data_IF_023738728317
#
_entry.id   IF_023738728317
#
_cell.length_a   1.000
_cell.length_b   1.000
_cell.length_c   1.000
_cell.angle_alpha   90.00
_cell.angle_beta   90.00
_cell.angle_gamma   90.00
#
_symmetry.space_group_name_H-M   'P 1'
#
loop_
_entity.id
_entity.type
_entity.pdbx_description
1 polymer ?
#
# COMPACT_ATOMS: atom_id res chain seq x y z
N UNK A 1 2.05 -21.41 15.35
CA UNK A 1 1.16 -20.13 15.98
C UNK A 1 1.43 -19.29 17.38
N UNK A 2 1.36 -20.01 18.16
CA UNK A 2 1.49 -19.48 19.54
C UNK A 2 2.71 -19.01 19.90
N UNK A 3 3.69 -20.14 19.77
CA UNK A 3 5.62 -19.05 19.85
C UNK A 3 5.65 -18.16 19.06
N UNK A 4 5.39 -17.50 18.03
CA UNK A 4 5.38 -16.41 17.87
C UNK A 4 5.26 -14.92 18.56
N UNK A 5 4.08 -15.36 18.89
CA UNK A 5 3.76 -14.04 19.53
C UNK A 5 3.81 -14.15 21.11
N UNK A 6 4.53 -15.65 21.63
CA UNK A 6 5.26 -15.40 22.93
C UNK A 6 6.98 -14.84 22.64
N UNK A 7 7.35 -15.05 21.34
CA UNK A 7 8.59 -14.25 21.08
C UNK A 7 8.67 -13.11 21.11
N UNK A 8 7.11 -12.58 20.42
CA UNK A 8 6.98 -11.05 20.63
C UNK A 8 6.69 -10.22 21.79
N UNK A 9 6.24 -11.00 22.63
CA UNK A 9 5.98 -10.84 24.23
C UNK A 9 7.31 -10.72 24.67
N UNK A 10 8.14 -11.79 24.43
CA UNK A 10 9.88 -11.81 25.26
C UNK A 10 10.03 -10.55 25.02
N UNK A 11 10.67 -10.50 23.74
CA UNK A 11 11.32 -9.34 23.13
C UNK A 11 10.74 -7.49 23.69
N UNK A 12 9.38 -7.64 23.47
CA UNK A 12 8.73 -6.09 24.11
C UNK A 12 9.18 -6.18 25.76
N UNK A 13 8.75 -7.19 26.69
CA UNK A 13 9.61 -7.06 27.86
C UNK A 13 10.81 -7.07 28.17
N UNK A 14 11.75 -7.52 27.35
CA UNK A 14 13.16 -7.00 27.35
C UNK A 14 13.33 -5.44 26.76
N UNK A 15 12.68 -4.98 26.26
CA UNK A 15 12.90 -3.61 25.83
C UNK A 15 13.00 -2.46 26.50
N UNK A 16 11.67 -2.81 27.38
CA UNK A 16 11.10 -2.16 28.51
C UNK A 16 11.94 -2.24 30.27
N UNK A 17 12.80 -3.32 29.71
CA UNK A 17 13.95 -3.68 30.99
C UNK A 17 14.64 -2.58 30.64
N UNK A 18 15.30 -2.64 29.76
CA UNK A 18 16.80 -2.38 28.76
C UNK A 18 16.48 -1.24 28.89
N UNK A 19 14.92 -0.28 28.55
CA UNK A 19 14.90 1.62 28.67
C UNK A 19 14.63 1.67 30.38
N UNK A 20 14.43 0.78 31.21
CA UNK A 20 14.41 1.33 32.42
C UNK A 20 15.72 0.98 33.09
N UNK A 21 16.86 0.38 32.74
CA UNK A 21 17.78 -0.12 33.25
C UNK A 21 18.66 1.08 32.18
N UNK A 22 18.38 1.62 31.27
CA UNK A 22 19.38 2.80 30.75
C UNK A 22 19.17 4.19 31.07
N UNK A 23 18.24 4.48 31.98
CA UNK A 23 18.59 5.49 33.14
C UNK A 23 19.46 5.52 34.11
N UNK A 24 19.99 4.95 34.45
CA UNK A 24 20.84 4.53 35.67
C UNK A 24 21.96 4.03 35.81
N UNK A 25 23.00 4.15 35.39
CA UNK A 25 24.64 4.00 35.12
C UNK A 25 25.00 4.13 34.55
N UNK A 26 26.27 5.07 33.86
CA UNK A 26 27.32 4.95 32.95
C UNK A 26 28.54 3.64 33.04
N UNK A 27 28.33 2.94 31.80
CA UNK A 27 29.81 1.88 32.01
C UNK A 27 29.50 1.26 30.61
N UNK A 28 29.69 1.38 29.53
CA UNK A 28 29.67 0.45 28.33
C UNK A 28 31.20 -0.50 28.79
N UNK A 29 31.61 -1.65 27.84
CA UNK A 29 31.61 -1.50 26.37
C UNK A 29 31.06 -2.90 25.54
N UNK A 30 31.02 -2.73 24.53
CA UNK A 30 30.92 -4.11 23.30
C UNK A 30 29.83 -4.37 23.12
N UNK A 31 29.53 -4.30 21.70
CA UNK A 31 28.56 -5.36 20.92
C UNK A 31 27.66 -4.66 19.70
N UNK A 32 27.77 -3.60 18.78
CA UNK A 32 26.76 -3.40 17.39
C UNK A 32 26.55 -2.02 18.33
N UNK A 33 26.62 -1.14 17.80
CA UNK A 33 26.15 -0.88 16.13
C UNK A 33 25.03 -0.35 15.79
N UNK A 34 24.37 0.76 15.98
CA UNK A 34 23.41 1.70 15.39
C UNK A 34 21.75 1.65 15.58
N UNK A 35 21.16 2.86 15.64
CA UNK A 35 20.04 2.54 15.22
C UNK A 35 18.69 2.87 15.85
N UNK A 36 18.57 3.81 16.78
CA UNK A 36 17.13 4.47 17.01
C UNK A 36 15.83 4.85 15.69
N UNK A 37 16.53 4.60 13.94
CA UNK A 37 15.80 4.11 13.42
C UNK A 37 15.45 3.41 12.98
N UNK A 38 15.94 2.43 13.28
CA UNK A 38 16.13 0.97 12.68
C UNK A 38 14.49 0.43 12.44
N UNK A 39 14.24 0.57 13.57
CA UNK A 39 12.62 -0.02 13.38
C UNK A 39 11.88 0.60 12.21
N UNK A 40 11.91 1.99 11.68
CA UNK A 40 10.70 2.29 10.74
C UNK A 40 11.72 2.14 9.38
N UNK A 41 13.09 1.29 9.17
CA UNK A 41 13.91 1.25 7.96
C UNK A 41 13.63 0.03 7.69
N UNK A 42 13.53 -1.43 9.24
CA UNK A 42 13.24 -2.59 8.70
C UNK A 42 11.87 -2.54 8.91
N UNK A 43 10.93 -2.01 8.90
CA UNK A 43 9.26 -1.76 8.67
C UNK A 43 8.74 -1.46 6.78
N UNK A 44 10.08 -1.10 6.48
CA UNK A 44 9.76 -0.46 4.66
C UNK A 44 10.72 -1.37 4.14
N UNK A 45 11.63 -2.13 4.67
CA UNK A 45 12.44 -3.02 4.46
C UNK A 45 11.60 -4.70 4.36
N UNK A 46 11.13 -4.44 5.45
CA UNK A 46 10.19 -5.78 5.16
C UNK A 46 9.19 -5.53 4.41
N UNK A 47 8.22 -4.14 4.03
CA UNK A 47 7.54 -4.47 3.02
C UNK A 47 7.69 -4.46 1.71
N UNK A 48 9.37 -3.49 1.19
CA UNK A 48 9.82 -3.60 0.25
C UNK A 48 9.80 -5.03 0.11
N UNK A 49 10.28 -5.90 0.72
CA UNK A 49 11.00 -7.72 0.35
C UNK A 49 9.45 -8.72 0.13
N UNK A 50 8.16 -8.25 0.84
CA UNK A 50 7.08 -8.73 0.81
C UNK A 50 6.63 -8.16 -0.92
N UNK A 51 6.73 -7.35 -0.94
CA UNK A 51 6.20 -6.39 -2.17
C UNK A 51 6.64 -7.46 -3.78
N UNK A 52 8.32 -7.56 -3.41
CA UNK A 52 9.55 -8.08 -4.22
C UNK A 52 8.93 -9.67 -4.54
N UNK A 53 8.81 -10.58 -3.48
CA UNK A 53 8.57 -11.56 -3.01
C UNK A 53 6.71 -12.01 -4.06
N UNK A 54 5.99 -11.01 -3.76
CA UNK A 54 4.46 -11.17 -4.62
C UNK A 54 5.29 -10.90 -6.18
N UNK A 55 5.90 -9.99 -6.24
CA UNK A 55 6.04 -9.67 -8.11
C UNK A 55 6.91 -10.75 -8.47
N UNK A 56 7.84 -11.71 -7.54
CA UNK A 56 8.53 -12.49 -8.32
C UNK A 56 7.82 -14.08 -8.75
N UNK A 57 6.74 -13.85 -7.83
CA UNK A 57 5.95 -14.93 -7.89
C UNK A 57 5.01 -15.15 -9.20
N UNK A 58 4.84 -14.07 -9.28
CA UNK A 58 3.32 -13.67 -10.76
C UNK A 58 4.70 -13.37 -11.80
N UNK A 59 5.39 -12.74 -11.72
CA UNK A 59 6.30 -12.30 -13.15
C UNK A 59 6.85 -13.70 -13.42
N UNK A 60 6.85 -13.65 -14.88
CA UNK A 60 7.87 -14.29 -15.47
C UNK A 60 9.21 -13.53 -15.43
N UNK A 61 10.12 -14.41 -15.71
CA UNK A 61 11.63 -13.46 -16.05
C UNK A 61 12.02 -12.56 -16.89
N UNK A 62 11.41 -12.89 -17.96
CA UNK A 62 11.77 -12.02 -18.73
C UNK A 62 10.81 -10.95 -18.58
N UNK A 63 9.74 -10.82 -18.18
CA UNK A 63 8.64 -9.37 -17.66
C UNK A 63 9.36 -8.61 -16.41
N UNK A 64 10.34 -9.96 -15.53
CA UNK A 64 10.89 -9.23 -14.29
C UNK A 64 11.61 -8.09 -14.89
N UNK A 65 12.75 -8.28 -15.75
CA UNK A 65 14.15 -7.96 -16.73
C UNK A 65 13.45 -6.78 -16.90
N UNK A 66 12.17 -6.19 -18.29
CA UNK A 66 11.37 -5.77 -18.33
C UNK A 66 11.09 -4.52 -17.65
N UNK A 67 10.58 -4.73 -16.46
CA UNK A 67 9.74 -3.93 -15.12
C UNK A 67 11.30 -3.31 -14.95
N UNK A 68 12.18 -3.98 -14.70
CA UNK A 68 13.88 -3.58 -14.30
C UNK A 68 14.14 -2.29 -15.32
N UNK A 69 14.35 -2.45 -16.46
CA UNK A 69 14.60 -1.72 -17.82
C UNK A 69 13.73 -0.44 -17.88
N UNK A 70 12.50 -0.56 -17.21
CA UNK A 70 11.62 0.07 -17.39
C UNK A 70 11.44 1.28 -16.30
N UNK A 71 12.16 0.82 -15.05
CA UNK A 71 12.51 1.70 -13.92
C UNK A 71 13.38 2.34 -13.95
N UNK A 72 14.67 1.99 -15.22
CA UNK A 72 15.61 2.95 -15.70
C UNK A 72 15.13 3.86 -16.23
N UNK A 73 14.07 3.68 -17.35
CA UNK A 73 13.90 5.10 -18.33
C UNK A 73 13.15 5.97 -17.41
N UNK A 74 11.68 5.53 -16.65
CA UNK A 74 10.65 6.14 -15.56
C UNK A 74 10.64 5.21 -14.64
N UNK A 75 11.12 5.61 -13.35
CA UNK A 75 10.58 4.77 -12.07
C UNK A 75 8.64 4.86 -12.18
N UNK A 76 7.65 6.11 -12.13
CA UNK A 76 6.74 6.33 -11.74
C UNK A 76 6.00 5.23 -12.50
N UNK A 77 6.42 5.02 -13.80
CA UNK A 77 5.53 4.31 -14.73
C UNK A 77 5.55 2.58 -14.02
N UNK A 78 7.10 2.07 -13.96
CA UNK A 78 7.61 1.09 -13.43
C UNK A 78 6.61 0.60 -11.95
N UNK A 79 6.55 2.00 -11.11
CA UNK A 79 5.47 2.19 -9.79
C UNK A 79 4.51 1.57 -9.67
N UNK A 80 3.31 2.16 -10.83
CA UNK A 80 2.37 2.04 -11.27
C UNK A 80 2.13 0.43 -11.98
N UNK A 81 2.52 0.52 -12.22
CA UNK A 81 2.25 -0.91 -13.04
C UNK A 81 2.25 -2.00 -11.53
N UNK A 82 3.80 -1.98 -11.10
CA UNK A 82 4.33 -2.88 -9.53
C UNK A 82 2.50 -3.08 -8.81
N UNK A 83 1.91 -1.28 -8.25
CA UNK A 83 1.13 -1.22 -7.29
C UNK A 83 -0.35 -1.99 -8.02
N UNK A 84 -0.09 -2.14 -9.74
CA UNK A 84 -1.36 -2.58 -9.94
C UNK A 84 -1.22 -3.78 -9.80
N UNK A 85 -0.27 -4.55 -10.30
CA UNK A 85 0.02 -6.47 -10.18
C UNK A 85 -0.06 -6.77 -8.91
N UNK A 86 0.12 -5.96 -8.26
CA UNK A 86 0.32 -6.26 -6.48
C UNK A 86 -1.54 -6.52 -5.78
N UNK A 87 -2.28 -5.15 -6.44
CA UNK A 87 -3.83 -5.58 -6.15
C UNK A 87 -3.97 -6.67 -7.25
N UNK A 88 -3.98 -6.48 -8.43
CA UNK A 88 -4.10 -7.98 -8.97
C UNK A 88 -3.81 -9.52 -8.33
N UNK A 89 -2.44 -9.53 -7.91
CA UNK A 89 -2.74 -10.43 -7.27
C UNK A 89 -2.98 -11.04 -5.52
N UNK A 90 -3.11 -9.51 -5.23
CA UNK A 90 -3.85 -9.95 -3.51
C UNK A 90 -5.07 -9.90 -3.98
N UNK A 91 -6.02 -10.05 -4.98
CA UNK A 91 -7.21 -9.62 -5.15
C UNK A 91 -7.20 -11.87 -5.66
N UNK A 92 -6.57 -11.90 -5.63
CA UNK A 92 -6.60 -13.69 -6.57
C UNK A 92 -6.83 -13.39 -8.11
N UNK A 93 -6.81 -12.51 -8.77
CA UNK A 93 -7.62 -12.19 -10.40
C UNK A 93 -6.27 -12.78 -11.31
N UNK A 94 -5.20 -13.33 -10.76
CA UNK A 94 -4.09 -13.49 -11.96
C UNK A 94 -3.80 -15.03 -11.37
N UNK A 95 -4.48 -15.71 -12.70
CA UNK A 95 -4.52 -17.28 -12.75
C UNK A 95 -2.82 -18.09 -13.63
N UNK A 96 -3.07 -17.27 -13.90
CA UNK A 96 -1.14 -17.39 -14.54
C UNK A 96 -0.14 -16.07 -14.30
N UNK A 97 0.99 -16.56 -14.61
CA UNK A 97 2.21 -15.66 -14.50
C UNK A 97 1.91 -14.96 -15.66
N UNK A 98 2.59 -13.19 -15.64
CA UNK A 98 2.19 -12.69 -16.16
C UNK A 98 3.66 -12.30 -17.28
N UNK A 99 3.21 -12.45 -18.55
CA UNK A 99 4.50 -12.36 -19.79
C UNK A 99 4.70 -10.79 -19.96
N UNK A 100 5.76 -10.37 -20.59
CA UNK A 100 5.98 -9.26 -21.20
C UNK A 100 5.04 -8.64 -21.85
N UNK A 101 4.14 -8.97 -22.42
CA UNK A 101 3.40 -8.81 -23.89
C UNK A 101 2.42 -8.24 -22.43
N UNK A 102 1.53 -9.08 -21.66
CA UNK A 102 0.77 -8.31 -20.65
C UNK A 102 1.32 -7.65 -20.27
N UNK A 103 2.62 -7.33 -19.73
CA UNK A 103 3.14 -5.99 -18.89
C UNK A 103 3.36 -4.84 -19.56
N UNK A 104 3.53 -5.19 -20.99
CA UNK A 104 3.62 -3.86 -22.33
C UNK A 104 1.95 -3.41 -21.91
N UNK A 105 1.07 -4.11 -22.38
CA UNK A 105 -0.55 -4.13 -22.41
C UNK A 105 -1.02 -3.21 -21.01
N UNK A 106 -0.46 -3.63 -20.07
CA UNK A 106 -1.02 -3.33 -18.99
C UNK A 106 -0.19 -1.60 -18.65
N UNK A 107 0.92 -1.63 -19.21
CA UNK A 107 1.85 -0.02 -19.44
C UNK A 107 0.95 0.63 -20.22
N UNK A 108 0.53 0.28 -21.11
CA UNK A 108 -0.16 1.25 -22.20
C UNK A 108 -1.55 1.15 -21.30
N UNK A 109 -2.27 0.47 -21.10
CA UNK A 109 -3.71 0.23 -20.64
C UNK A 109 -3.91 1.89 -19.21
N UNK A 110 -2.60 1.60 -18.46
CA UNK A 110 -2.26 2.40 -17.90
C UNK A 110 -2.22 4.20 -18.15
N UNK A 111 -1.62 4.17 -19.16
CA UNK A 111 -0.87 5.51 -19.81
C UNK A 111 -2.15 6.08 -20.59
N UNK A 112 -2.97 5.76 -20.74
CA UNK A 112 -4.81 5.51 -21.46
C UNK A 112 -5.40 6.33 -20.33
N UNK A 113 -5.22 5.44 -19.62
CA UNK A 113 -6.37 5.94 -18.21
C UNK A 113 -5.88 6.93 -17.28
N UNK A 114 -4.32 7.23 -17.32
CA UNK A 114 -3.73 8.47 -16.79
C UNK A 114 -4.20 9.73 -18.05
N UNK A 115 -4.17 9.26 -19.79
CA UNK A 115 -4.08 10.43 -20.47
C UNK A 115 -5.79 10.90 -20.35
N UNK A 116 -6.53 10.15 -20.12
CA UNK A 116 -8.23 10.28 -20.10
C UNK A 116 -8.47 10.90 -18.80
N UNK A 117 -8.09 9.90 -17.44
CA UNK A 117 -8.46 10.76 -16.36
C UNK A 117 -7.66 12.54 -16.48
N UNK A 118 -6.54 12.46 -17.21
CA UNK A 118 -5.93 13.94 -17.12
C UNK A 118 -6.54 15.25 -18.06
N UNK A 119 -7.77 14.21 -19.02
CA UNK A 119 -8.40 14.99 -19.94
C UNK A 119 -9.92 14.43 -19.55
N UNK A 120 -10.28 15.29 -18.67
CA UNK A 120 -11.65 15.15 -18.09
C UNK A 120 -12.49 13.99 -18.04
N UNK A 121 -11.98 12.54 -17.48
CA UNK A 121 -12.38 11.18 -17.47
C UNK A 121 -12.35 10.76 -16.33
N UNK A 122 -12.29 11.09 -15.03
CA UNK A 122 -13.11 10.86 -13.92
C UNK A 122 -14.01 10.54 -13.46
N UNK A 123 -14.51 9.25 -13.62
CA UNK A 123 -15.73 9.05 -13.76
C UNK A 123 -16.70 9.89 -13.25
N UNK A 124 -17.44 10.48 -13.95
CA UNK A 124 -18.62 11.12 -13.32
C UNK A 124 -19.19 10.34 -12.58
N UNK A 125 -18.97 10.94 -11.41
CA UNK A 125 -20.18 9.97 -10.53
C UNK A 125 -21.53 11.47 -10.32
N UNK A 126 -22.34 10.83 -11.02
CA UNK A 126 -23.24 11.80 -11.35
C UNK A 126 -24.46 11.07 -10.07
N UNK A 127 -24.13 11.45 -8.72
CA UNK A 127 -25.15 11.61 -7.43
C UNK A 127 -26.57 12.09 -8.31
N UNK A 128 -27.64 11.53 -8.45
CA UNK A 128 -28.77 11.43 -8.46
C UNK A 128 -29.19 11.47 -7.15
N UNK A 129 -28.74 12.87 -6.68
CA UNK A 129 -29.70 12.85 -5.01
C UNK A 129 -31.30 12.64 -5.17
N UNK A 130 -31.94 11.60 -4.90
CA UNK A 130 -32.74 11.28 -4.76
C UNK A 130 -33.74 12.55 -4.05
N UNK A 131 -34.38 13.51 -4.75
CA UNK A 131 -35.18 14.69 -4.21
C UNK A 131 -36.21 13.69 -3.29
N UNK A 132 -35.27 13.59 -2.22
CA UNK A 132 -35.96 13.52 -0.11
C UNK A 132 -36.52 14.86 -0.57
N UNK A 133 -37.63 14.96 -0.51
CA UNK A 133 -38.82 15.14 0.57
C UNK A 133 -38.82 16.06 1.50
N UNK A 134 -38.70 17.56 1.68
CA UNK A 134 -39.08 18.09 1.94
C UNK A 134 -40.19 19.23 1.38
N UNK A 135 -41.43 18.57 1.29
CA UNK A 135 -42.07 18.62 0.42
C UNK A 135 -42.72 20.71 1.59
N UNK A 136 -42.70 21.99 0.66
CA UNK A 136 -42.94 23.06 1.46
C UNK A 136 -44.27 22.88 2.32
N UNK A 137 -45.46 22.19 2.28
CA UNK A 137 -46.71 22.10 2.62
C UNK A 137 -46.44 21.33 4.15
N UNK A 138 -45.34 20.88 4.52
CA UNK A 138 -44.89 20.27 6.15
C UNK A 138 -44.61 21.66 6.66
N UNK A 139 -44.03 22.67 6.79
CA UNK A 139 -43.60 23.81 7.18
C UNK A 139 -44.56 24.55 7.84
N UNK A 140 -45.32 24.56 6.83
CA UNK A 140 -46.51 25.77 7.17
C UNK A 140 -47.54 25.16 8.31
N UNK A 141 -47.78 23.82 8.18
CA UNK A 141 -48.48 23.35 9.65
C UNK A 141 -47.59 23.82 11.13
N UNK A 142 -46.76 23.42 10.61
CA UNK A 142 -45.25 23.74 12.00
C UNK A 142 -45.22 25.22 12.76
N UNK A 143 -46.11 26.34 11.74
CA UNK A 143 -45.60 27.54 12.03
C UNK A 143 -46.75 28.03 12.46
N UNK A 144 -48.09 27.55 12.36
CA UNK A 144 -49.52 27.73 12.33
C UNK A 144 -50.27 27.76 13.22
N UNK A 145 -49.37 26.92 14.43
CA UNK A 145 -49.97 26.23 15.88
C UNK A 145 -50.08 26.88 16.96
N UNK A 146 -50.58 27.92 17.21
CA UNK A 146 -50.93 28.88 18.27
C UNK A 146 -52.47 28.26 19.23
#
# INVERSE_FOLDING_TARGET
MADSDLEAIRHARLQQLQSQQSGQGAGAPSGGGGGGGSKEDEQRSREAEARASILSQILEPLAADRLGRIRMVNAQRAEDVESRLIMLARSGQLRARVSETQLKEMLEAIAEQIKSQGGGGGEKVTVQRRKGGWDEDDLDDLLNED
#
